data_IF_136407904484
#
_entry.id   IF_136407904484
#
_cell.length_a   1.000
_cell.length_b   1.000
_cell.length_c   1.000
_cell.angle_alpha   90.00
_cell.angle_beta   90.00
_cell.angle_gamma   90.00
#
_symmetry.space_group_name_H-M   'P 1'
#
loop_
_entity.id
_entity.type
_entity.pdbx_description
1 polymer ?
#
# COMPACT_ATOMS: atom_id res chain seq x y z
N UNK A 1 7.27 0.25 14.19
CA UNK A 1 7.55 -0.57 13.17
C UNK A 1 6.57 -1.50 13.00
N UNK A 2 6.16 -1.79 11.43
CA UNK A 2 4.99 -2.98 11.20
C UNK A 2 5.04 -3.58 10.15
N UNK A 3 4.52 -4.66 9.63
CA UNK A 3 4.37 -5.23 7.98
C UNK A 3 3.46 -4.51 7.52
N UNK A 4 4.19 -3.95 6.13
CA UNK A 4 3.10 -3.45 5.09
C UNK A 4 3.12 -3.86 3.62
N UNK A 5 2.41 -4.29 2.84
CA UNK A 5 2.79 -4.40 1.29
C UNK A 5 3.30 -2.78 0.53
N UNK A 6 4.12 -2.52 0.49
CA UNK A 6 4.71 -1.45 0.35
C UNK A 6 5.11 -1.58 -1.40
N UNK A 7 4.50 -0.53 -2.26
CA UNK A 7 5.02 -0.32 -4.11
C UNK A 7 5.72 0.62 -4.00
N UNK A 8 6.91 0.19 -4.58
CA UNK A 8 7.49 1.59 -4.53
C UNK A 8 8.18 1.96 -6.12
N UNK A 9 8.99 2.56 -6.47
CA UNK A 9 9.19 3.09 -7.74
C UNK A 9 10.38 3.96 -8.39
N UNK A 10 11.41 3.29 -8.10
CA UNK A 10 12.43 4.02 -8.24
C UNK A 10 13.24 4.01 -10.15
N UNK A 11 13.42 2.55 -10.79
CA UNK A 11 13.58 2.57 -11.73
C UNK A 11 12.49 1.55 -12.52
N UNK A 12 11.88 0.77 -11.56
CA UNK A 12 11.29 -0.13 -12.22
C UNK A 12 10.02 -0.26 -10.36
N UNK A 13 8.90 -0.35 -11.35
CA UNK A 13 7.78 -0.90 -10.20
C UNK A 13 8.19 -2.45 -9.66
N UNK A 14 7.77 -1.82 -8.22
CA UNK A 14 8.36 -3.45 -7.04
C UNK A 14 6.86 -3.33 -6.14
N UNK A 15 7.01 -4.60 -5.32
CA UNK A 15 6.14 -4.95 -4.72
C UNK A 15 6.18 -5.26 -4.00
N UNK A 16 6.73 -5.26 -2.58
CA UNK A 16 7.17 -6.62 -1.52
C UNK A 16 6.53 -5.74 -0.10
N UNK A 17 6.61 -7.00 0.84
CA UNK A 17 5.79 -7.08 2.39
C UNK A 17 7.32 -6.34 2.92
N UNK A 18 7.57 -5.24 3.48
CA UNK A 18 8.10 -4.42 3.80
C UNK A 18 8.04 -3.65 5.63
N UNK A 19 8.83 -3.30 6.19
CA UNK A 19 8.36 -3.05 7.44
C UNK A 19 8.67 -1.45 6.93
N UNK A 20 7.63 -0.97 7.49
CA UNK A 20 7.60 0.37 7.90
C UNK A 20 7.27 1.25 9.63
N UNK A 21 7.63 2.62 9.55
CA UNK A 21 7.02 3.29 10.75
C UNK A 21 6.59 3.76 10.78
N UNK A 22 5.60 3.96 11.96
CA UNK A 22 4.15 4.67 11.64
C UNK A 22 4.47 6.13 11.58
N UNK A 23 5.64 6.74 11.41
CA UNK A 23 6.23 8.07 10.90
C UNK A 23 5.85 8.12 9.69
N UNK A 24 5.78 6.87 8.59
CA UNK A 24 6.11 7.24 7.39
C UNK A 24 3.86 7.22 6.95
N UNK A 25 2.95 7.01 7.98
CA UNK A 25 2.14 6.81 7.69
C UNK A 25 1.35 8.80 7.27
N UNK A 26 0.65 8.61 6.63
CA UNK A 26 -0.33 9.91 6.18
C UNK A 26 -1.04 10.40 7.15
N UNK A 27 -0.61 11.28 7.97
CA UNK A 27 -1.51 11.87 9.21
C UNK A 27 -2.87 12.40 9.09
N UNK A 28 -3.82 11.37 9.97
CA UNK A 28 -5.68 11.83 9.49
C UNK A 28 -6.27 11.80 10.46
N UNK A 29 -5.62 11.39 11.86
CA UNK A 29 -6.45 11.89 12.70
C UNK A 29 -7.11 11.12 13.59
N UNK A 30 -6.73 9.90 12.78
CA UNK A 30 -7.47 8.11 13.13
C UNK A 30 -6.41 7.56 13.18
N UNK A 31 -5.63 6.49 13.72
CA UNK A 31 -5.08 5.29 13.74
C UNK A 31 -5.92 3.97 13.71
N UNK A 32 -5.88 3.45 12.94
CA UNK A 32 -6.37 1.93 12.69
C UNK A 32 -5.52 1.14 13.12
N UNK A 33 -5.28 0.00 14.01
CA UNK A 33 -4.90 -1.00 13.36
C UNK A 33 -5.78 -2.31 12.71
N UNK A 34 -5.04 -2.37 11.50
CA UNK A 34 -6.31 -3.43 10.67
C UNK A 34 -5.91 -4.72 10.98
N UNK A 35 -6.63 -5.64 11.01
CA UNK A 35 -6.76 -7.02 11.64
C UNK A 35 -6.90 -7.83 10.07
N UNK A 36 -7.90 -6.62 9.09
CA UNK A 36 -8.02 -7.96 8.19
C UNK A 36 -8.33 -6.45 7.01
N UNK A 37 -8.33 -7.00 5.69
CA UNK A 37 -7.91 -6.52 4.36
C UNK A 37 -8.79 -7.68 3.44
N UNK A 38 -8.68 -7.19 2.58
CA UNK A 38 -9.09 -8.21 0.95
C UNK A 38 -8.16 -8.00 0.06
N UNK A 39 -8.70 -8.54 -1.55
CA UNK A 39 -8.01 -8.43 -2.81
C UNK A 39 -9.12 -8.63 -3.74
N UNK A 40 -9.39 -7.01 -4.38
CA UNK A 40 -10.10 -7.10 -5.50
C UNK A 40 -9.69 -6.94 -6.44
N UNK A 41 -10.06 -6.58 -7.91
CA UNK A 41 -9.26 -6.50 -9.10
C UNK A 41 -8.43 -5.35 -9.34
N UNK A 42 -9.28 -4.26 -8.55
CA UNK A 42 -8.30 -3.14 -8.52
C UNK A 42 -6.94 -3.42 -7.76
N UNK A 43 -7.28 -3.61 -6.69
CA UNK A 43 -5.99 -4.21 -6.18
C UNK A 43 -5.16 -4.88 -6.87
N UNK A 44 -5.20 -6.01 -7.46
CA UNK A 44 -4.37 -6.57 -8.27
C UNK A 44 -3.54 -5.52 -9.50
N UNK A 45 -4.75 -4.89 -10.12
CA UNK A 45 -4.11 -3.90 -11.32
C UNK A 45 -2.83 -2.60 -10.42
N UNK A 46 -3.48 -2.44 -9.30
CA UNK A 46 -2.32 -1.81 -8.50
C UNK A 46 -1.00 -2.38 -8.05
N UNK A 47 -0.90 -3.61 -7.53
CA UNK A 47 0.01 -4.62 -7.60
C UNK A 47 0.81 -4.50 -8.54
N UNK A 48 0.37 -4.94 -9.88
CA UNK A 48 0.86 -5.46 -10.93
C UNK A 48 1.40 -3.72 -11.86
N UNK A 49 0.51 -3.05 -11.55
CA UNK A 49 0.80 -2.04 -12.34
C UNK A 49 0.52 -1.86 -13.73
N UNK A 50 -0.68 -2.95 -13.97
CA UNK A 50 -0.83 -3.13 -15.61
C UNK A 50 -2.19 -2.14 -16.06
N UNK A 51 -2.48 -1.02 -14.91
CA UNK A 51 -3.83 0.00 -15.14
C UNK A 51 -2.41 1.45 -14.00
N UNK A 52 -3.16 2.11 -14.69
CA UNK A 52 -2.64 4.05 -14.11
C UNK A 52 -3.67 3.71 -12.71
N UNK A 53 -3.81 2.69 -11.85
CA UNK A 53 -3.77 2.87 -10.19
C UNK A 53 -3.54 4.04 -9.09
N UNK A 54 -1.84 3.44 -9.11
CA UNK A 54 -1.19 4.26 -8.37
C UNK A 54 -0.89 5.09 -9.07
N UNK A 55 -1.21 6.59 -8.41
CA UNK A 55 -0.40 7.60 -8.79
C UNK A 55 0.72 8.64 -8.40
N UNK A 56 0.94 8.10 -7.06
CA UNK A 56 2.13 8.50 -6.03
C UNK A 56 3.20 7.10 -5.48
N UNK A 57 4.44 7.72 -5.40
CA UNK A 57 4.96 6.10 -4.89
C UNK A 57 5.61 7.08 -3.53
N UNK A 58 6.55 6.38 -2.75
CA UNK A 58 5.38 5.15 -2.03
C UNK A 58 4.39 5.05 -1.86
N UNK A 59 3.44 3.82 -2.03
CA UNK A 59 2.21 3.34 -1.66
C UNK A 59 1.96 2.53 -1.15
N UNK A 60 0.52 2.05 0.31
CA UNK A 60 0.74 0.83 0.61
C UNK A 60 -0.96 0.85 0.03
N UNK A 61 -0.88 -0.73 -1.02
CA UNK A 61 -2.42 -0.91 -1.88
C UNK A 61 -3.17 -1.57 -0.99
N UNK A 62 -4.44 -2.24 -1.18
CA UNK A 62 -5.19 -1.87 -0.15
C UNK A 62 -6.46 -1.21 -0.04
N UNK A 63 -7.44 -1.24 -0.71
CA UNK A 63 -8.69 -0.25 -0.63
C UNK A 63 -9.29 -0.72 0.62
N UNK A 64 -9.72 -1.58 1.24
CA UNK A 64 -10.50 -2.26 2.36
C UNK A 64 -9.81 -2.32 3.20
N UNK A 65 -10.53 -1.84 4.80
CA UNK A 65 -9.74 -1.93 5.84
C UNK A 65 -10.96 -2.75 6.94
N UNK A 66 -10.38 -3.73 7.39
CA UNK A 66 -11.14 -4.03 8.80
C UNK A 66 -10.83 -4.67 9.99
#
# INVERSE_FOLDING_TARGET
MFNALLATKDDQHEVAVTQIDKAALAYSGVLVKVDYSTINYKDALAVTATAPIIRKYPLVPGIDLA
#
